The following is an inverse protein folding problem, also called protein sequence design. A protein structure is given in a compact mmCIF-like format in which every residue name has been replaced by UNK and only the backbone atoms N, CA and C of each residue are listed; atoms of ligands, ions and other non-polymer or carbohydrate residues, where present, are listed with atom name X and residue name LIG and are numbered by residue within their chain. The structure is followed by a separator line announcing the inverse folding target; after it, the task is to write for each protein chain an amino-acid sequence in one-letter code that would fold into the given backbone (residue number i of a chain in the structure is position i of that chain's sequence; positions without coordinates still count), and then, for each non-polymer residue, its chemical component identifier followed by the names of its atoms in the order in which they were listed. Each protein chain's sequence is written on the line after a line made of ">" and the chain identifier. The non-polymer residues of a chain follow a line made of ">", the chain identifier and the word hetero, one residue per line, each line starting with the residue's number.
data_IF_130838801883
#
_entry.id   IF_130838801883
#
_cell.length_a   1.000
_cell.length_b   1.000
_cell.length_c   1.000
_cell.angle_alpha   90.00
_cell.angle_beta   90.00
_cell.angle_gamma   90.00
#
_symmetry.space_group_name_H-M   'P 1'
#
loop_
_entity.id
_entity.type
_entity.pdbx_description
1 polymer ?
#
# COMPACT_ATOMS: atom_id res chain seq x y z
N UNK A 1 1.57 -6.14 10.61
CA UNK A 1 1.83 -6.66 8.67
C UNK A 1 2.06 -8.13 8.76
N UNK A 2 3.26 -8.26 9.28
CA UNK A 2 4.04 -9.60 9.55
C UNK A 2 2.84 -10.68 9.74
N UNK A 3 2.29 -10.36 10.82
CA UNK A 3 0.90 -11.42 11.53
C UNK A 3 -0.42 -11.26 10.59
N UNK A 4 -0.89 -10.14 9.83
CA UNK A 4 -1.57 -10.28 9.13
C UNK A 4 -1.69 -11.11 7.50
N UNK A 5 -0.13 -11.28 6.97
CA UNK A 5 0.24 -12.25 6.36
C UNK A 5 0.50 -13.54 6.83
N UNK A 6 0.93 -14.05 7.53
CA UNK A 6 0.95 -15.25 8.39
C UNK A 6 -0.74 -16.26 8.65
N UNK A 7 -1.56 -15.11 9.18
CA UNK A 7 -2.76 -15.19 9.26
C UNK A 7 -3.47 -15.47 7.91
N UNK A 8 -3.18 -14.95 6.69
CA UNK A 8 -3.32 -14.98 5.29
C UNK A 8 -3.34 -15.85 4.33
N UNK A 9 -1.86 -16.23 4.61
CA UNK A 9 -1.41 -17.91 4.03
C UNK A 9 -2.11 -18.96 4.69
N UNK A 10 -2.59 -18.87 6.28
CA UNK A 10 -2.71 -19.98 6.96
C UNK A 10 -4.50 -20.07 5.98
N UNK A 11 -5.04 -19.26 5.98
CA UNK A 11 -6.34 -19.43 5.82
C UNK A 11 -6.61 -19.66 3.96
N UNK A 12 -5.58 -18.94 3.02
CA UNK A 12 -5.13 -19.13 1.75
C UNK A 12 -5.19 -20.92 1.43
N UNK A 13 -4.39 -21.58 2.38
CA UNK A 13 -4.18 -23.03 2.55
C UNK A 13 -2.76 -23.79 1.27
N UNK A 14 -2.73 -24.29 1.37
CA UNK A 14 -1.62 -25.13 0.27
C UNK A 14 0.23 -24.48 1.02
N UNK A 15 0.05 -23.93 1.77
CA UNK A 15 1.63 -23.68 2.66
C UNK A 15 1.56 -24.30 3.83
N UNK A 16 2.47 -24.79 4.21
CA UNK A 16 2.88 -25.31 5.13
C UNK A 16 3.18 -24.73 6.56
N UNK A 17 2.99 -25.38 7.77
CA UNK A 17 3.27 -24.23 8.93
C UNK A 17 4.76 -23.43 8.88
N UNK A 18 5.72 -24.65 8.54
CA UNK A 18 7.16 -24.45 8.57
C UNK A 18 7.23 -23.18 7.51
N UNK A 19 6.83 -23.21 6.27
CA UNK A 19 6.95 -22.68 5.94
C UNK A 19 6.38 -20.81 5.59
N UNK A 20 5.26 -20.93 6.33
CA UNK A 20 3.99 -20.41 6.51
C UNK A 20 5.58 -18.22 7.38
N UNK A 21 6.26 -18.39 8.15
CA UNK A 21 7.47 -17.28 8.47
C UNK A 21 8.26 -16.72 7.38
N UNK A 22 8.93 -17.73 6.75
CA UNK A 22 9.26 -17.15 5.62
C UNK A 22 8.51 -16.34 4.09
N UNK A 23 7.57 -17.10 4.08
CA UNK A 23 6.60 -16.34 3.03
C UNK A 23 6.14 -15.20 3.68
N UNK A 24 5.63 -15.08 4.62
CA UNK A 24 5.04 -14.00 5.12
C UNK A 24 6.00 -13.00 5.45
N UNK A 25 7.58 -13.01 5.48
CA UNK A 25 8.63 -12.24 4.90
C UNK A 25 8.75 -11.74 3.89
N UNK A 26 8.70 -12.50 2.65
CA UNK A 26 8.56 -12.43 1.27
C UNK A 26 7.31 -11.15 0.90
N UNK A 27 6.20 -11.65 1.44
CA UNK A 27 5.29 -10.76 1.17
C UNK A 27 5.57 -9.83 1.86
N UNK A 28 5.87 -9.20 2.82
CA UNK A 28 6.13 -8.20 3.40
C UNK A 28 6.94 -7.35 2.60
N UNK A 29 8.36 -7.67 1.97
CA UNK A 29 8.91 -7.15 1.08
C UNK A 29 8.58 -6.74 0.33
N UNK A 30 7.70 -7.70 -0.82
CA UNK A 30 6.57 -7.25 -1.96
C UNK A 30 6.00 -6.25 -1.59
N UNK A 31 5.32 -5.87 -0.75
CA UNK A 31 4.00 -5.42 -0.65
C UNK A 31 4.67 -3.73 0.30
N UNK A 32 5.76 -3.80 0.36
CA UNK A 32 6.18 -1.85 0.82
C UNK A 32 6.40 -1.52 -0.25
N UNK A 33 6.70 -1.38 -1.70
CA UNK A 33 7.00 -0.76 -2.88
C UNK A 33 5.42 -0.47 -3.22
N UNK A 34 4.31 -0.77 -2.52
CA UNK A 34 3.29 -0.65 -3.08
C UNK A 34 2.34 0.64 -1.81
N UNK A 35 3.03 0.93 -0.55
CA UNK A 35 2.69 2.29 0.32
C UNK A 35 2.76 3.16 -0.35
N UNK A 36 3.68 3.85 -1.33
CA UNK A 36 3.95 4.99 -1.56
C UNK A 36 2.91 5.12 -3.19
N UNK A 37 2.54 4.01 -3.85
CA UNK A 37 2.12 3.79 -4.79
C UNK A 37 0.01 3.92 -4.46
N UNK A 38 -0.19 2.76 -3.46
CA UNK A 38 -1.48 3.79 -2.76
C UNK A 38 -1.92 4.95 -2.31
N UNK A 39 -0.69 5.80 -1.97
CA UNK A 39 -0.32 7.12 -1.55
C UNK A 39 -0.84 7.65 -2.70
N UNK A 40 -0.36 7.76 -4.15
CA UNK A 40 -0.15 8.36 -4.99
C UNK A 40 -1.40 8.14 -5.84
N UNK A 41 -1.87 7.04 -5.46
CA UNK A 41 -3.58 6.59 -6.51
C UNK A 41 -4.55 7.41 -5.81
N UNK A 42 -4.70 7.23 -4.78
CA UNK A 42 -5.55 7.96 -3.79
C UNK A 42 -5.26 9.52 -3.65
N UNK A 43 -4.51 9.84 -3.48
CA UNK A 43 -4.13 11.24 -3.66
C UNK A 43 -4.78 11.71 -5.10
N UNK A 44 -4.33 11.71 -6.14
CA UNK A 44 -4.82 11.90 -7.51
C UNK A 44 -6.45 11.52 -8.07
N UNK A 45 -7.33 10.54 -7.35
CA UNK A 45 -8.15 10.52 -7.28
C UNK A 45 -9.37 11.34 -6.18
N UNK A 46 -8.19 11.64 -4.98
CA UNK A 46 -8.87 12.91 -4.43
C UNK A 46 -9.14 14.43 -4.92
N UNK A 47 -8.12 14.16 -5.72
CA UNK A 47 -8.06 15.59 -6.61
C UNK A 47 -9.13 15.74 -7.50
N UNK A 48 -9.41 14.27 -8.02
CA UNK A 48 -10.55 14.32 -9.26
C UNK A 48 -11.66 14.58 -8.05
N UNK A 49 -11.70 14.00 -7.08
CA UNK A 49 -13.23 14.18 -6.18
C UNK A 49 -13.34 15.59 -6.07
N UNK A 50 -12.27 16.09 -5.23
CA UNK A 50 -12.60 17.78 -4.99
C UNK A 50 -13.70 18.30 -6.42
N UNK A 51 -13.32 18.06 -7.43
CA UNK A 51 -14.04 18.70 -8.43
C UNK A 51 -15.74 18.02 -8.86
N UNK A 52 -16.04 16.58 -8.90
CA UNK A 52 -17.09 16.44 -9.77
C UNK A 52 -17.63 15.62 -8.44
N UNK A 53 -17.42 15.44 -6.90
CA UNK A 53 -17.97 14.75 -6.02
C UNK A 53 -18.88 15.88 -4.94
N UNK A 54 -20.36 15.22 -4.87
CA UNK A 54 -21.51 15.32 -4.03
C UNK A 54 -21.06 15.79 -2.68
N UNK A 55 -20.28 14.38 -1.99
CA UNK A 55 -19.58 14.36 -0.51
C UNK A 55 -19.19 15.06 0.24
N UNK A 56 -19.99 15.48 1.05
CA UNK A 56 -19.25 16.53 2.15
C UNK A 56 -18.09 15.83 2.69
N UNK A 57 -17.03 15.89 2.24
CA UNK A 57 -15.46 15.42 2.10
C UNK A 57 -14.21 16.31 2.02
N UNK A 58 -13.60 16.37 2.93
CA UNK A 58 -12.26 17.25 2.81
C UNK A 58 -11.02 16.51 1.61
N UNK A 59 -11.69 16.89 0.36
CA UNK A 59 -10.91 16.14 -0.47
C UNK A 59 -9.72 17.02 -0.98
N UNK A 60 -9.46 18.23 -0.73
CA UNK A 60 -8.22 18.99 -1.48
C UNK A 60 -7.44 18.68 0.19
N UNK A 61 -7.64 18.53 1.47
CA UNK A 61 -6.76 17.95 2.62
C UNK A 61 -6.19 16.87 2.54
N UNK A 62 -7.08 15.97 2.08
CA UNK A 62 -6.78 14.45 2.11
C UNK A 62 -6.21 14.09 0.91
N UNK A 63 -5.96 14.51 -0.35
CA UNK A 63 -5.31 14.86 -1.67
C UNK A 63 -3.93 15.32 -0.87
N UNK A 64 -3.63 16.27 -0.25
CA UNK A 64 -2.04 16.37 0.11
C UNK A 64 -1.80 16.06 1.11
N UNK A 65 -2.47 15.54 1.90
CA UNK A 65 -1.73 14.38 3.01
C UNK A 65 -1.48 12.77 2.30
N UNK A 66 -2.29 12.55 1.21
CA UNK A 66 -1.65 11.53 0.75
C UNK A 66 -0.27 11.70 -0.33
N UNK A 67 -0.67 13.19 -0.92
CA UNK A 67 0.39 12.91 -2.03
C UNK A 67 1.83 13.20 -1.10
N UNK A 68 1.98 13.81 0.10
CA UNK A 68 2.92 13.97 1.09
C UNK A 68 3.27 12.83 1.61
N UNK A 69 2.54 12.06 2.07
CA UNK A 69 2.73 10.55 2.54
C UNK A 69 3.35 9.62 1.29
N UNK A 70 3.02 9.87 0.01
CA UNK A 70 3.95 9.78 -1.38
C UNK A 70 4.93 9.85 -1.56
N UNK A 71 5.89 11.27 -1.26
CA UNK A 71 7.09 11.48 -1.17
C UNK A 71 7.51 11.15 -0.35
N UNK A 72 7.08 11.24 0.80
CA UNK A 72 7.80 10.63 2.12
C UNK A 72 8.35 9.05 1.86
N UNK A 73 7.56 8.50 1.57
CA UNK A 73 7.37 6.79 1.42
C UNK A 73 8.19 6.44 -0.23
N UNK A 74 7.97 7.24 -0.67
CA UNK A 74 8.75 6.82 -2.63
C UNK A 74 10.34 6.06 -2.19
N UNK A 75 11.02 6.02 -1.54
CA UNK A 75 12.11 5.40 -1.15
C UNK A 75 11.75 3.70 -1.47
N UNK A 76 10.69 3.20 -0.39
CA UNK A 76 10.33 2.30 -0.77
C UNK A 76 9.94 1.37 -2.17
N UNK A 77 9.78 2.02 -3.12
CA UNK A 77 9.81 1.41 -4.44
C UNK A 77 11.38 1.39 -5.36
N UNK A 78 12.35 1.35 -4.79
CA UNK A 78 13.25 1.61 -5.13
C UNK A 78 13.66 0.12 -5.92
N UNK A 79 13.48 -0.71 -4.98
CA UNK A 79 13.73 -2.02 -4.79
C UNK A 79 12.61 -2.79 -6.29
N UNK A 80 11.58 -1.56 -6.95
CA UNK A 80 11.19 -2.47 -8.64
C UNK A 80 11.91 -1.50 -9.44
N UNK A 81 13.05 -0.79 -9.21
CA UNK A 81 13.65 -0.74 -10.30
C UNK A 81 14.45 -1.43 -10.85
N UNK A 82 14.69 -2.33 -11.93
CA UNK A 82 16.29 -2.94 -12.09
C UNK A 82 16.51 -2.43 -12.85
N UNK A 83 17.85 -1.80 -12.71
CA UNK A 83 18.65 -1.11 -13.49
C UNK A 83 18.52 -1.08 -15.38
#
# INVERSE_FOLDING_TARGET
>A
MLQFFQNYLREYGGISEQEVPGKSQEMLRETLPFVPVSHFFWGVWALLQFEVSPVGFGFADYARDRLGLYFKSRHLMDSLNPI
#
